data_IF_793261427110
#
_entry.id   IF_793261427110
#
_cell.length_a   1.000
_cell.length_b   1.000
_cell.length_c   1.000
_cell.angle_alpha   90.00
_cell.angle_beta   90.00
_cell.angle_gamma   90.00
#
_symmetry.space_group_name_H-M   'P 1'
#
loop_
_entity.id
_entity.type
_entity.pdbx_description
1 polymer ?
#
# COMPACT_ATOMS: atom_id res chain seq x y z
N UNK A 1 -0.74 8.01 6.34
CA UNK A 1 0.56 8.79 6.10
C UNK A 1 0.68 9.87 5.33
N UNK A 2 -0.37 9.69 4.48
CA UNK A 2 -0.63 11.37 3.19
C UNK A 2 -0.93 12.02 3.78
N UNK A 3 -2.12 12.06 4.66
CA UNK A 3 -2.13 13.64 5.58
C UNK A 3 -1.35 13.54 6.46
N UNK A 4 -0.97 13.45 7.04
CA UNK A 4 0.79 13.71 8.07
C UNK A 4 2.11 14.09 7.22
N UNK A 5 2.01 13.67 6.05
CA UNK A 5 3.00 14.24 5.63
C UNK A 5 2.69 15.80 4.91
N UNK A 6 1.62 15.59 4.38
CA UNK A 6 0.83 16.73 3.93
C UNK A 6 1.09 18.01 5.34
N UNK A 7 0.84 17.55 6.25
CA UNK A 7 0.20 18.31 7.08
C UNK A 7 1.80 19.14 7.57
N UNK A 8 2.58 17.92 7.96
CA UNK A 8 3.93 18.33 8.45
C UNK A 8 4.50 19.32 7.62
N UNK A 9 4.95 19.02 5.81
CA UNK A 9 5.72 19.81 5.27
C UNK A 9 4.99 21.10 4.86
N UNK A 10 3.72 21.29 4.93
CA UNK A 10 2.84 22.67 4.77
C UNK A 10 3.64 23.61 6.47
N UNK A 11 3.39 23.01 7.50
CA UNK A 11 4.13 23.04 8.51
C UNK A 11 5.52 24.25 8.95
N UNK A 12 6.31 23.33 8.29
CA UNK A 12 7.31 24.09 8.35
C UNK A 12 7.63 24.32 6.62
N UNK A 13 6.67 25.07 5.70
CA UNK A 13 6.78 25.68 4.74
C UNK A 13 7.73 25.22 3.87
N UNK A 14 7.95 23.45 3.83
CA UNK A 14 9.26 23.08 2.96
C UNK A 14 8.39 22.48 1.31
N UNK A 15 9.20 23.23 0.28
CA UNK A 15 8.62 23.06 -0.74
C UNK A 15 9.18 21.76 -1.58
N UNK A 16 9.30 21.45 -2.93
CA UNK A 16 9.85 20.86 -3.52
C UNK A 16 8.82 19.58 -3.95
N UNK A 17 9.85 18.24 -4.10
CA UNK A 17 9.10 17.07 -4.71
C UNK A 17 9.20 16.25 -3.43
N UNK A 18 8.66 15.61 -2.95
CA UNK A 18 8.98 14.45 -1.80
C UNK A 18 8.11 13.14 -2.27
N UNK A 19 8.20 12.17 -2.02
CA UNK A 19 8.02 10.37 -2.65
C UNK A 19 7.52 10.54 -0.97
N UNK A 20 6.28 10.00 -1.17
CA UNK A 20 5.68 10.14 -0.32
C UNK A 20 5.40 8.33 -0.14
N UNK A 21 6.14 7.54 0.17
CA UNK A 21 6.10 6.08 0.10
C UNK A 21 6.41 5.35 1.30
N UNK A 22 6.19 4.14 1.66
CA UNK A 22 6.64 3.49 3.13
C UNK A 22 7.71 3.07 2.60
N UNK A 23 8.53 1.92 3.74
CA UNK A 23 10.50 1.96 4.17
C UNK A 23 9.98 0.34 3.18
N UNK A 24 9.14 -0.19 2.54
CA UNK A 24 8.74 -1.51 2.28
C UNK A 24 8.47 -1.77 0.88
N UNK A 25 8.84 -1.55 -0.20
CA UNK A 25 8.23 -1.99 -1.79
C UNK A 25 8.40 -3.49 -1.58
N UNK A 26 7.01 -3.52 -1.57
CA UNK A 26 6.68 -5.20 -1.59
C UNK A 26 6.19 -6.12 -2.83
N UNK A 27 6.81 -7.04 -3.36
CA UNK A 27 5.63 -7.92 -4.13
C UNK A 27 4.22 -8.04 -3.37
N UNK A 28 2.99 -7.73 -5.19
CA UNK A 28 1.92 -7.38 -4.43
C UNK A 28 1.35 -8.83 -4.21
N UNK A 29 1.60 -9.67 -4.00
CA UNK A 29 1.29 -11.84 -3.67
C UNK A 29 1.63 -11.62 -2.26
N UNK A 30 2.72 -10.97 -1.67
CA UNK A 30 3.11 -11.10 -0.45
C UNK A 30 2.37 -10.17 0.38
N UNK A 31 1.58 -9.09 0.16
CA UNK A 31 0.61 -8.37 0.81
C UNK A 31 -0.87 -8.87 0.52
N UNK A 32 -1.01 -9.84 -0.40
CA UNK A 32 -2.38 -10.47 -0.43
C UNK A 32 -1.82 -11.27 0.54
N UNK A 33 -1.18 -12.49 0.77
CA UNK A 33 -1.02 -13.53 1.95
C UNK A 33 -0.39 -13.25 3.26
N UNK A 34 -0.20 -12.14 3.12
CA UNK A 34 -0.09 -11.19 4.78
C UNK A 34 -1.45 -11.23 5.08
N UNK A 35 -2.42 -10.24 4.14
CA UNK A 35 -3.79 -10.10 4.52
C UNK A 35 -4.41 -11.56 4.80
N UNK A 36 -4.45 -12.04 4.01
CA UNK A 36 -5.02 -13.59 3.73
C UNK A 36 -4.86 -14.43 5.39
N UNK A 37 -3.56 -14.26 5.96
CA UNK A 37 -3.01 -14.81 7.18
C UNK A 37 -3.55 -14.58 8.45
N UNK A 38 -3.53 -12.87 8.26
CA UNK A 38 -4.65 -11.62 9.41
C UNK A 38 -6.03 -12.34 9.57
N UNK A 39 -6.74 -12.82 8.22
CA UNK A 39 -8.10 -13.10 8.25
C UNK A 39 -8.28 -14.37 8.53
N UNK A 40 -6.99 -15.43 8.45
CA UNK A 40 -7.20 -16.68 8.94
C UNK A 40 -7.76 -17.38 8.02
N UNK A 41 -7.34 -16.86 6.83
CA UNK A 41 -8.03 -17.66 5.65
C UNK A 41 -6.89 -17.74 4.44
N UNK A 42 -7.04 -19.18 3.69
CA UNK A 42 -6.31 -19.49 2.89
C UNK A 42 -5.96 -18.50 1.81
N UNK A 43 -4.53 -18.24 1.43
CA UNK A 43 -4.38 -16.83 0.60
C UNK A 43 -4.90 -17.66 -0.93
N UNK A 44 -5.01 -17.14 -2.17
CA UNK A 44 -5.76 -17.09 -3.53
C UNK A 44 -4.56 -17.89 -4.36
N UNK A 45 -4.35 -18.69 -4.75
CA UNK A 45 -3.70 -19.50 -5.73
C UNK A 45 -2.90 -18.29 -6.34
N UNK A 46 -1.27 -18.41 -6.75
CA UNK A 46 -0.88 -17.76 -7.45
C UNK A 46 -1.05 -18.17 -9.02
N UNK A 47 -0.53 -17.37 -9.73
CA UNK A 47 -1.11 -17.01 -11.27
C UNK A 47 0.12 -16.25 -11.81
N UNK A 48 1.22 -17.50 -12.71
CA UNK A 48 1.67 -16.86 -13.31
C UNK A 48 1.53 -15.73 -14.16
N UNK A 49 2.53 -14.42 -14.18
CA UNK A 49 2.23 -13.05 -15.37
C UNK A 49 1.63 -13.49 -16.78
N UNK A 50 2.43 -14.43 -16.87
CA UNK A 50 2.62 -14.51 -18.72
C UNK A 50 0.98 -15.26 -18.86
N UNK A 51 0.26 -16.25 -17.82
CA UNK A 51 -1.46 -16.81 -18.30
C UNK A 51 -1.88 -16.03 -17.48
N UNK A 52 -1.68 -14.46 -16.41
CA UNK A 52 -2.60 -13.87 -16.42
C UNK A 52 -4.03 -13.20 -16.89
N UNK A 53 -4.95 -13.33 -16.54
CA UNK A 53 -5.61 -12.46 -17.74
C UNK A 53 -5.79 -11.33 -16.93
N UNK A 54 -5.28 -10.66 -17.67
CA UNK A 54 -4.95 -8.97 -16.83
C UNK A 54 -5.49 -8.83 -18.21
N UNK A 55 -6.84 -7.05 -18.06
CA UNK A 55 -6.67 -6.31 -19.04
C UNK A 55 -5.55 -5.40 -19.02
N UNK A 56 -5.91 -4.89 -20.65
CA UNK A 56 -4.59 -3.90 -20.88
C UNK A 56 -3.86 -2.97 -19.70
N UNK A 57 -4.84 -2.15 -19.16
CA UNK A 57 -3.99 -1.25 -18.04
C UNK A 57 -3.83 -2.18 -16.73
N UNK A 58 -4.06 -3.12 -16.35
CA UNK A 58 -3.81 -4.42 -15.02
C UNK A 58 -2.56 -4.80 -15.37
N UNK A 59 -2.46 -4.90 -16.88
CA UNK A 59 -0.94 -5.56 -17.65
C UNK A 59 0.16 -4.51 -17.58
N UNK A 60 -0.33 -2.96 -17.83
CA UNK A 60 0.79 -2.12 -17.86
C UNK A 60 1.46 -1.40 -16.44
N UNK A 61 1.02 -1.63 -15.48
CA UNK A 61 1.28 -1.99 -13.97
C UNK A 61 2.94 -2.89 -13.97
N UNK A 62 2.53 -3.84 -14.32
CA UNK A 62 3.47 -4.67 -14.28
C UNK A 62 5.00 -4.69 -15.60
N UNK A 63 4.49 -3.45 -16.38
CA UNK A 63 5.63 -3.08 -17.53
C UNK A 63 6.44 -2.32 -16.93
N UNK A 64 6.80 -2.07 -15.38
CA UNK A 64 7.97 -1.13 -14.52
C UNK A 64 8.09 -1.65 -13.47
N UNK A 65 8.89 -1.64 -13.11
CA UNK A 65 9.32 -2.04 -11.87
C UNK A 65 10.60 -0.91 -10.95
N UNK A 66 10.06 -0.85 -9.29
CA UNK A 66 10.96 0.72 -9.28
C UNK A 66 10.83 0.33 -8.06
N UNK A 67 11.99 0.64 -6.88
CA UNK A 67 11.85 0.56 -5.50
C UNK A 67 12.28 2.52 -5.34
N UNK A 68 11.20 3.03 -4.69
CA UNK A 68 10.94 4.26 -4.60
C UNK A 68 11.77 4.88 -3.32
N UNK A 69 12.53 5.99 -2.90
CA UNK A 69 13.41 6.40 -1.94
C UNK A 69 12.60 7.20 -1.08
N UNK A 70 12.30 6.82 0.13
CA UNK A 70 11.26 8.25 0.70
C UNK A 70 12.85 9.02 1.64
N UNK A 71 13.86 9.13 1.03
CA UNK A 71 14.64 9.55 1.75
C UNK A 71 15.12 11.31 2.05
N UNK A 72 14.07 11.77 1.45
CA UNK A 72 14.04 13.33 1.05
C UNK A 72 12.85 13.30 2.29
N UNK A 73 11.92 12.75 2.06
CA UNK A 73 10.64 13.71 3.38
C UNK A 73 10.87 12.89 5.18
N UNK A 74 11.91 11.85 5.15
CA UNK A 74 12.14 11.52 6.01
C UNK A 74 13.60 12.54 6.92
N UNK A 75 14.42 13.24 5.84
CA UNK A 75 15.84 14.79 5.64
C UNK A 75 14.66 15.24 6.29
N UNK A 76 13.32 15.75 5.73
CA UNK A 76 12.50 16.93 6.09
C UNK A 76 11.83 16.68 8.01
N UNK A 77 12.23 15.52 7.80
CA UNK A 77 11.83 15.28 9.21
C UNK A 77 10.54 14.63 9.75
N UNK A 78 9.90 14.32 9.07
CA UNK A 78 8.44 12.95 8.91
C UNK A 78 8.94 12.08 9.36
N UNK A 79 8.54 11.36 10.55
CA UNK A 79 7.81 10.05 10.58
C UNK A 79 6.76 9.58 10.63
N UNK A 80 6.72 8.31 9.30
CA UNK A 80 5.60 7.40 9.13
C UNK A 80 4.72 6.85 10.13
N UNK A 81 3.90 6.54 10.54
CA UNK A 81 3.36 5.69 11.44
C UNK A 81 2.95 4.52 11.21
N UNK A 82 2.99 4.59 9.86
CA UNK A 82 2.99 3.17 9.32
C UNK A 82 3.85 2.65 7.71
N UNK A 83 5.38 2.62 8.63
CA UNK A 83 6.29 2.44 8.00
C UNK A 83 6.48 1.43 6.93
N UNK A 84 5.65 0.00 7.07
CA UNK A 84 5.42 -0.39 5.89
C UNK A 84 3.67 -1.78 6.06
N UNK A 85 3.44 -2.30 5.17
CA UNK A 85 2.17 -2.81 5.14
C UNK A 85 1.49 -3.43 5.77
N UNK A 86 2.53 -4.28 6.83
CA UNK A 86 2.32 -5.44 8.05
C UNK A 86 1.93 -4.37 9.38
N UNK A 87 2.40 -3.44 9.76
CA UNK A 87 2.23 -2.61 10.65
C UNK A 87 1.04 -1.49 10.21
N UNK A 88 0.48 -1.07 9.00
CA UNK A 88 -0.91 -0.75 8.58
C UNK A 88 -2.09 -1.95 9.02
N UNK A 89 -1.37 -3.22 8.15
CA UNK A 89 -3.09 -3.98 8.37
C UNK A 89 -3.00 -4.61 9.42
N UNK A 90 -1.91 -5.04 10.83
CA UNK A 90 -2.16 -5.34 11.92
C UNK A 90 -3.09 -4.00 12.86
N UNK A 91 -2.75 -2.84 12.41
CA UNK A 91 -3.31 -1.82 13.42
C UNK A 91 -4.73 -2.17 12.55
N UNK A 92 -5.36 -1.84 11.44
CA UNK A 92 -6.14 -1.72 10.70
C UNK A 92 -7.02 -2.93 11.24
N UNK A 93 -6.44 -4.68 11.22
CA UNK A 93 -6.97 -5.65 11.25
C UNK A 93 -7.91 -5.59 12.93
N UNK A 94 -7.38 -5.04 13.47
CA UNK A 94 -7.26 -4.94 15.53
C UNK A 94 -8.43 -4.19 15.59
N UNK A 95 -8.21 -2.72 15.03
CA UNK A 95 -9.13 -2.00 15.58
C UNK A 95 -10.41 -2.24 14.60
N UNK A 96 -10.98 -3.29 13.76
CA UNK A 96 -12.03 -3.55 12.83
C UNK A 96 -12.61 -2.28 12.09
N UNK A 97 -11.77 -1.33 11.60
CA UNK A 97 -11.97 -0.29 10.74
C UNK A 97 -11.87 -0.37 9.09
N UNK A 98 -11.39 -1.72 8.63
CA UNK A 98 -11.24 -1.86 7.40
C UNK A 98 -13.02 -2.50 7.24
N UNK A 99 -14.00 -2.32 8.16
CA UNK A 99 -15.27 -2.76 7.80
C UNK A 99 -15.97 -1.16 7.63
N UNK A 100 -15.31 0.10 7.71
CA UNK A 100 -15.78 1.31 8.02
C UNK A 100 -15.58 2.07 6.27
N UNK A 101 -17.17 2.01 6.00
CA UNK A 101 -17.04 2.83 5.09
C UNK A 101 -18.16 1.97 4.06
N UNK A 102 -18.22 2.85 3.01
CA UNK A 102 -19.33 2.25 1.69
C UNK A 102 -18.43 1.54 1.20
N UNK A 103 -18.88 0.61 0.77
CA UNK A 103 -17.80 -0.80 -0.84
C UNK A 103 -17.97 0.17 -1.95
N UNK A 104 -16.20 0.74 -2.35
CA UNK A 104 -16.21 1.97 -3.15
C UNK A 104 -15.90 1.31 -4.48
N UNK A 105 -16.19 0.17 -4.60
CA UNK A 105 -16.86 -1.25 -5.56
C UNK A 105 -17.35 -1.89 -5.38
N UNK A 106 -18.20 -2.59 -6.18
CA UNK A 106 -19.03 -3.86 -6.15
C UNK A 106 -17.47 -4.94 -6.42
N UNK A 107 -17.09 -5.42 -5.63
CA UNK A 107 -16.29 -6.94 -5.70
C UNK A 107 -17.72 -7.87 -6.56
N UNK A 108 -17.64 -7.96 -7.86
CA UNK A 108 -18.73 -8.99 -8.75
C UNK A 108 -18.45 -10.43 -7.59
N UNK A 109 -19.09 -10.17 -6.63
CA UNK A 109 -19.39 -11.92 -5.92
C UNK A 109 -19.09 -12.80 -7.09
N UNK A 110 -18.47 -13.85 -7.68
CA UNK A 110 -18.73 -15.07 -8.66
C UNK A 110 -19.55 -15.57 -8.09
#
# INVERSE_FOLDING_TARGET
DIAGALWHLLKHTSGGIFNVTDDLPAPPQDVVTYAAGLMGVTPPPEIPFETAQLSPMARSFYGENKRVANTAIKAAGYRFRFPDYRRAFDHMWVLGNWRDGEARSPMKRS
#
